data_IF_090374688065
#
_entry.id   IF_090374688065
#
_cell.length_a   1.000
_cell.length_b   1.000
_cell.length_c   1.000
_cell.angle_alpha   90.00
_cell.angle_beta   90.00
_cell.angle_gamma   90.00
#
_symmetry.space_group_name_H-M   'P 1'
#
loop_
_entity.id
_entity.type
_entity.pdbx_description
1 polymer ?
#
# COMPACT_ATOMS: atom_id res chain seq x y z
N UNK A 1 3.27 -32.98 0.13
CA UNK A 1 3.17 -31.35 0.15
C UNK A 1 1.71 -30.78 0.11
N UNK A 2 1.09 -31.03 -1.09
CA UNK A 2 -0.52 -30.41 -0.83
C UNK A 2 -1.14 -31.50 0.21
N UNK A 3 -1.19 -32.62 0.30
CA UNK A 3 -1.96 -33.34 1.97
C UNK A 3 -1.40 -32.62 3.04
N UNK A 4 -0.68 -32.01 2.97
CA UNK A 4 0.03 -31.23 4.15
C UNK A 4 -0.75 -30.06 4.76
N UNK A 5 -0.72 -29.16 3.21
CA UNK A 5 -1.12 -27.86 3.51
C UNK A 5 -2.53 -28.37 3.75
N UNK A 6 -3.47 -29.34 3.11
CA UNK A 6 -4.78 -29.43 3.53
C UNK A 6 -5.45 -30.02 4.74
N UNK A 7 -4.14 -30.57 5.65
CA UNK A 7 -4.50 -31.01 7.02
C UNK A 7 -4.88 -30.31 7.91
N UNK A 8 -5.85 -29.72 8.43
CA UNK A 8 -6.31 -28.19 9.25
C UNK A 8 -5.49 -28.85 10.77
N UNK A 9 -5.22 -30.00 11.33
CA UNK A 9 -4.30 -30.30 12.24
C UNK A 9 -3.27 -30.18 12.51
N UNK A 10 -2.62 -29.95 11.40
CA UNK A 10 -0.73 -29.93 11.11
C UNK A 10 -0.50 -28.62 10.65
N UNK A 11 -1.16 -28.05 10.03
CA UNK A 11 -1.21 -26.38 9.10
C UNK A 11 -2.18 -25.53 9.26
N UNK A 12 -2.11 -24.61 9.12
CA UNK A 12 -2.32 -23.15 9.14
C UNK A 12 -2.01 -22.11 8.70
N UNK A 13 -2.78 -21.37 8.29
CA UNK A 13 -2.04 -20.10 7.26
C UNK A 13 -2.40 -18.63 8.13
N UNK A 14 -1.59 -18.05 8.12
CA UNK A 14 -1.86 -17.23 9.19
C UNK A 14 -1.74 -15.71 8.00
N UNK A 15 -2.96 -15.03 8.20
CA UNK A 15 -2.68 -13.38 6.97
C UNK A 15 -2.63 -12.24 7.44
N UNK A 16 -1.61 -11.83 7.20
CA UNK A 16 -1.30 -10.09 7.80
C UNK A 16 -1.34 -9.09 6.82
N UNK A 17 -1.87 -8.31 6.99
CA UNK A 17 -2.60 -7.24 6.49
C UNK A 17 -2.18 -6.25 6.88
N UNK A 18 -2.40 -4.87 6.11
CA UNK A 18 -2.74 -3.62 6.31
C UNK A 18 -3.97 -2.96 6.24
N UNK A 19 -4.47 -1.82 7.26
CA UNK A 19 -5.95 -0.95 7.03
C UNK A 19 -6.04 -0.12 6.12
N UNK A 20 -5.63 -0.69 5.09
CA UNK A 20 -5.66 0.08 3.61
C UNK A 20 -6.64 -0.61 3.35
N UNK A 21 -8.09 0.54 2.16
CA UNK A 21 -8.90 -0.22 1.46
C UNK A 21 -8.35 -0.98 0.29
N UNK A 22 -7.57 -1.13 -0.01
CA UNK A 22 -7.31 -2.17 -0.90
C UNK A 22 -6.81 -3.09 -0.73
N UNK A 23 -5.46 -3.74 0.80
CA UNK A 23 -5.04 -4.30 0.97
C UNK A 23 -6.14 -5.38 2.26
N UNK A 24 -7.08 -4.77 2.61
CA UNK A 24 -8.22 -4.82 3.32
C UNK A 24 -8.73 -5.89 2.32
N UNK A 25 -9.38 -5.43 0.71
CA UNK A 25 -10.11 -6.44 -0.13
C UNK A 25 -9.39 -7.03 -0.60
N UNK A 26 -7.97 -7.20 -0.93
CA UNK A 26 -7.34 -7.98 -1.43
C UNK A 26 -7.15 -9.33 -0.44
N UNK A 27 -7.09 -8.70 1.04
CA UNK A 27 -7.32 -10.21 1.90
C UNK A 27 -8.72 -10.65 2.06
N UNK A 28 -9.37 -10.15 2.09
CA UNK A 28 -11.02 -10.46 2.04
C UNK A 28 -11.03 -11.74 0.70
N UNK A 29 -10.28 -11.39 0.02
CA UNK A 29 -10.36 -11.88 -1.50
C UNK A 29 -9.62 -13.54 -1.52
N UNK A 30 -8.82 -12.97 -0.77
CA UNK A 30 -7.72 -14.48 -0.38
C UNK A 30 -7.75 -15.54 0.55
N UNK A 31 -9.04 -14.58 1.64
CA UNK A 31 -9.60 -15.73 2.80
C UNK A 31 -10.46 -16.51 1.92
N UNK A 32 -11.23 -15.87 1.35
CA UNK A 32 -12.44 -16.64 0.70
C UNK A 32 -11.89 -17.27 -0.33
N UNK A 33 -10.53 -16.96 -1.23
CA UNK A 33 -10.15 -18.54 -1.77
C UNK A 33 -9.12 -19.66 -1.13
N UNK A 34 -9.00 -19.32 -0.13
CA UNK A 34 -8.21 -20.48 0.39
C UNK A 34 -9.80 -21.29 1.09
N UNK A 35 -10.57 -20.62 1.95
CA UNK A 35 -11.85 -21.01 2.53
C UNK A 35 -12.47 -21.78 1.82
N UNK A 36 -13.28 -21.12 1.17
CA UNK A 36 -14.28 -21.54 -0.03
C UNK A 36 -14.17 -22.13 -1.35
N UNK A 37 -13.25 -21.55 -1.87
CA UNK A 37 -12.99 -21.76 -3.70
C UNK A 37 -12.38 -22.47 -3.86
N UNK A 38 -11.97 -23.74 -2.37
CA UNK A 38 -11.32 -25.21 -2.87
C UNK A 38 -11.36 -26.22 -1.82
N UNK A 39 -12.79 -26.46 -2.02
CA UNK A 39 -13.44 -27.29 -1.17
C UNK A 39 -13.08 -28.66 -1.16
N UNK A 40 -11.98 -29.47 -1.93
CA UNK A 40 -11.50 -30.24 -2.05
C UNK A 40 -10.26 -30.27 -1.32
N UNK A 41 -9.61 -29.05 -1.20
CA UNK A 41 -8.40 -28.64 -0.11
C UNK A 41 -8.48 -27.29 0.75
N UNK A 42 -9.53 -27.66 1.39
CA UNK A 42 -10.08 -26.59 2.98
C UNK A 42 -8.70 -26.05 3.15
N UNK A 43 -7.95 -25.12 3.12
CA UNK A 43 -6.79 -24.23 3.82
C UNK A 43 -7.35 -23.55 5.10
N UNK A 44 -6.82 -24.25 6.07
CA UNK A 44 -7.52 -23.28 7.57
C UNK A 44 -6.51 -21.97 7.71
N UNK A 45 -7.58 -21.08 8.12
CA UNK A 45 -6.93 -19.60 8.02
C UNK A 45 -7.83 -19.33 9.79
N UNK A 46 -7.12 -19.60 10.80
CA UNK A 46 -7.82 -19.30 11.99
C UNK A 46 -7.78 -17.54 12.57
N UNK A 47 -6.32 -16.76 11.79
CA UNK A 47 -6.14 -15.32 12.39
C UNK A 47 -5.64 -14.47 11.15
N UNK A 48 -6.06 -13.30 11.37
CA UNK A 48 -5.40 -12.43 10.27
C UNK A 48 -5.23 -11.40 11.52
N UNK A 49 -3.72 -10.90 10.88
CA UNK A 49 -3.36 -9.81 12.06
C UNK A 49 -3.51 -8.26 10.43
N UNK A 50 -3.91 -7.31 11.55
CA UNK A 50 -3.67 -6.38 11.10
C UNK A 50 -2.36 -5.06 11.79
N UNK A 51 -1.51 -5.41 10.80
CA UNK A 51 -0.40 -4.87 11.21
C UNK A 51 -0.40 -2.84 10.78
N UNK A 52 0.26 -2.23 11.28
CA UNK A 52 0.28 -0.84 11.10
C UNK A 52 -0.96 -0.12 11.61
N UNK A 53 -1.71 -0.43 12.55
CA UNK A 53 -2.84 0.15 13.14
C UNK A 53 -2.16 1.86 14.16
N UNK A 54 -2.72 2.66 13.49
CA UNK A 54 -2.24 3.84 14.77
C UNK A 54 -3.32 3.87 15.63
N UNK A 55 -2.85 4.47 16.75
CA UNK A 55 -3.40 4.12 17.67
C UNK A 55 -4.43 5.46 18.14
N UNK A 56 -4.98 5.18 18.49
CA UNK A 56 -6.97 6.42 18.56
C UNK A 56 -6.61 7.34 19.90
N UNK A 57 -5.36 7.52 20.35
CA UNK A 57 -5.27 8.66 21.46
C UNK A 57 -4.28 9.76 21.15
N UNK A 58 -4.48 9.90 19.72
CA UNK A 58 -4.10 11.04 19.42
C UNK A 58 -2.01 11.38 19.56
N UNK A 59 -1.60 11.13 20.55
CA UNK A 59 -0.37 10.83 20.73
C UNK A 59 0.25 10.48 19.73
N UNK A 60 -0.15 9.68 18.78
CA UNK A 60 0.70 9.23 17.60
C UNK A 60 0.79 9.93 16.29
N UNK A 61 0.08 10.90 15.90
CA UNK A 61 -0.68 11.30 14.37
C UNK A 61 0.70 12.47 13.97
N UNK A 62 0.87 13.30 14.89
CA UNK A 62 2.23 14.42 14.69
C UNK A 62 3.41 13.46 14.17
N UNK A 63 2.97 12.34 15.00
CA UNK A 63 5.14 11.41 14.94
C UNK A 63 4.97 10.50 13.60
N UNK A 64 3.92 10.02 13.51
CA UNK A 64 3.47 9.31 12.32
C UNK A 64 3.70 10.32 11.11
N UNK A 65 2.88 11.33 11.11
CA UNK A 65 3.18 12.10 10.21
C UNK A 65 4.75 12.72 9.59
N UNK A 66 5.34 12.82 10.68
CA UNK A 66 6.76 13.27 10.65
C UNK A 66 7.51 12.01 9.84
N UNK A 67 7.42 10.99 10.78
CA UNK A 67 7.73 9.87 10.12
C UNK A 67 7.94 9.61 8.70
N UNK A 68 6.35 9.48 8.32
CA UNK A 68 6.28 9.24 7.30
C UNK A 68 6.74 10.35 5.76
N UNK A 69 6.41 11.70 6.42
CA UNK A 69 7.53 12.91 5.83
C UNK A 69 9.15 12.48 5.30
N UNK A 70 9.60 12.49 6.65
CA UNK A 70 10.64 11.93 6.57
C UNK A 70 11.50 10.62 5.90
N UNK A 71 10.30 10.19 5.98
CA UNK A 71 10.86 8.84 5.15
C UNK A 71 10.41 8.96 3.26
N UNK A 72 9.88 9.98 3.27
CA UNK A 72 9.17 10.38 1.66
C UNK A 72 10.37 10.92 1.22
N UNK A 73 11.17 12.45 2.21
CA UNK A 73 12.13 12.71 1.28
C UNK A 73 13.23 12.15 1.60
N UNK A 74 13.55 11.20 1.84
CA UNK A 74 14.47 10.68 1.26
C UNK A 74 14.52 9.67 0.88
N UNK A 75 13.45 9.26 0.19
CA UNK A 75 13.32 8.21 -1.09
C UNK A 75 13.19 8.85 -2.08
N UNK A 76 13.02 9.98 -2.48
CA UNK A 76 12.40 11.07 -3.39
C UNK A 76 14.09 11.55 -3.87
N UNK A 77 14.76 11.84 -2.45
CA UNK A 77 16.69 12.66 -2.91
C UNK A 77 17.01 11.13 -3.06
N UNK A 78 17.04 10.20 -2.59
CA UNK A 78 17.47 8.77 -3.45
C UNK A 78 17.00 8.25 -4.67
N UNK A 79 15.71 8.73 -4.87
CA UNK A 79 15.43 8.35 -6.63
C UNK A 79 15.83 9.82 -7.57
N UNK A 80 16.02 10.91 -7.28
CA UNK A 80 16.52 11.79 -7.57
C UNK A 80 18.04 11.79 -7.97
N UNK A 81 18.73 11.68 -6.96
CA UNK A 81 20.16 10.78 -7.16
C UNK A 81 20.34 10.04 -7.70
N UNK A 82 20.07 8.81 -8.46
CA UNK A 82 19.60 7.83 -9.14
C UNK A 82 19.44 8.34 -10.59
N UNK A 83 18.38 8.79 -10.97
CA UNK A 83 17.96 9.27 -12.29
C UNK A 83 18.68 10.35 -12.58
N UNK A 84 19.45 11.15 -12.16
CA UNK A 84 20.66 12.33 -11.94
C UNK A 84 21.71 11.43 -12.98
N UNK A 85 22.27 10.26 -12.37
CA UNK A 85 23.64 9.42 -13.04
C UNK A 85 23.14 8.89 -14.26
N UNK A 86 21.85 8.80 -15.04
CA UNK A 86 21.73 7.96 -16.25
C UNK A 86 21.94 9.14 -17.32
N UNK A 87 22.26 8.50 -18.54
CA UNK A 87 22.99 9.36 -19.69
C UNK A 87 21.98 10.60 -20.34
N UNK A 88 20.29 10.04 -20.02
CA UNK A 88 19.34 11.00 -20.05
C UNK A 88 18.84 11.10 -19.04
N UNK A 89 18.81 11.78 -17.77
CA UNK A 89 18.27 11.53 -16.64
C UNK A 89 16.47 12.21 -17.43
N UNK A 90 15.93 11.27 -16.60
CA UNK A 90 14.39 11.89 -16.70
C UNK A 90 13.81 13.09 -15.39
N UNK A 91 13.11 13.78 -15.88
CA UNK A 91 12.58 14.81 -14.95
C UNK A 91 11.85 13.81 -13.59
N UNK A 92 11.68 14.27 -12.42
CA UNK A 92 11.09 13.58 -11.24
C UNK A 92 10.22 14.56 -10.95
N UNK A 93 9.02 14.69 -11.36
CA UNK A 93 8.02 15.57 -10.91
C UNK A 93 7.28 15.28 -9.72
N UNK A 94 7.38 15.66 -8.54
CA UNK A 94 6.59 15.73 -7.13
C UNK A 94 4.86 16.15 -7.38
N UNK A 95 4.12 15.27 -7.00
CA UNK A 95 2.56 15.53 -6.74
C UNK A 95 1.99 15.53 -5.25
N UNK A 96 1.79 16.40 -5.34
CA UNK A 96 0.61 16.66 -3.80
C UNK A 96 0.26 15.58 -3.24
N UNK A 97 0.06 15.08 -1.58
CA UNK A 97 -0.68 14.05 -1.51
C UNK A 97 -2.90 14.40 -1.80
N UNK A 98 -2.99 13.54 -2.60
CA UNK A 98 -4.48 14.14 -2.68
C UNK A 98 -5.13 13.28 -1.41
N UNK A 99 -6.22 13.76 -0.77
CA UNK A 99 -6.86 13.13 0.41
C UNK A 99 -8.27 12.17 -0.17
N UNK A 100 -7.95 12.55 -1.36
CA UNK A 100 -9.32 11.80 -2.47
C UNK A 100 -9.25 11.21 -3.57
N UNK A 101 -9.40 10.33 -4.05
CA UNK A 101 -9.19 9.93 -5.43
C UNK A 101 -10.10 11.21 -6.34
N UNK A 102 -9.22 11.07 -7.32
CA UNK A 102 -9.13 12.04 -8.98
C UNK A 102 -10.20 11.40 -9.88
N UNK A 103 -11.81 11.03 -9.41
CA UNK A 103 -12.53 10.68 -10.35
C UNK A 103 -12.58 11.48 -11.02
N UNK A 104 -13.49 11.18 -12.52
CA UNK A 104 -13.93 11.76 -13.42
C UNK A 104 -12.99 12.84 -14.65
N UNK A 105 -13.94 13.73 -15.36
CA UNK A 105 -13.23 14.60 -15.81
C UNK A 105 -12.62 15.56 -15.10
N UNK A 106 -13.06 16.18 -14.30
CA UNK A 106 -12.95 17.20 -13.62
C UNK A 106 -11.57 16.77 -12.56
N UNK A 107 -11.94 15.72 -11.64
CA UNK A 107 -11.14 15.27 -11.11
C UNK A 107 -9.64 14.71 -11.87
N UNK A 108 -9.52 14.38 -12.97
CA UNK A 108 -8.13 14.33 -13.75
C UNK A 108 -7.77 15.66 -14.01
N UNK A 109 -8.40 16.42 -14.50
CA UNK A 109 -7.94 17.75 -14.96
C UNK A 109 -7.56 18.36 -13.28
N UNK A 110 -8.05 18.57 -12.65
CA UNK A 110 -7.37 19.09 -11.50
C UNK A 110 -5.41 18.67 -10.49
N UNK A 111 -5.68 16.96 -11.21
CA UNK A 111 -4.39 16.33 -10.77
C UNK A 111 -3.67 16.63 -12.22
N UNK A 112 -3.94 16.99 -13.51
CA UNK A 112 -3.36 16.93 -14.61
C UNK A 112 -2.53 18.68 -14.47
N UNK A 113 -3.00 19.54 -13.70
CA UNK A 113 -2.89 20.90 -13.43
C UNK A 113 -1.50 20.89 -12.88
N UNK A 114 -1.97 20.21 -11.56
CA UNK A 114 -0.44 19.83 -10.01
C UNK A 114 0.46 19.13 -11.02
N UNK A 115 0.45 17.99 -12.09
CA UNK A 115 1.65 17.73 -13.23
C UNK A 115 2.23 18.74 -13.97
N UNK A 116 2.33 19.48 -14.17
CA UNK A 116 2.54 20.30 -15.89
C UNK A 116 2.44 21.29 -15.07
N UNK A 117 2.63 21.59 -13.65
CA UNK A 117 3.03 22.81 -13.09
C UNK A 117 4.77 23.14 -13.07
N UNK A 118 4.98 23.95 -14.36
CA UNK A 118 6.54 24.67 -15.13
C UNK A 118 7.12 24.86 -13.49
N UNK A 119 8.13 25.01 -13.06
CA UNK A 119 8.78 25.46 -12.06
C UNK A 119 9.33 26.98 -12.71
N UNK A 120 8.56 27.60 -12.64
CA UNK A 120 8.61 29.12 -12.53
C UNK A 120 9.08 29.76 -11.44
N UNK A 121 10.56 29.32 -11.15
CA UNK A 121 11.52 30.42 -10.23
C UNK A 121 12.89 30.64 -10.61
#
# INVERSE_FOLDING_TARGET
>A
LEDLFANPDQTEFLIVTIPTELAVRESVRLLNNLTFEAPDMPIKVRNIVANQVLSDDGNDIESFVRRISQSQQLSISDLKNTAATVRNPPTVTEVPYLDTEPRGVFGLKALSMELVRDEEM
#
